data_IF_065812258876
#
_entry.id   IF_065812258876
#
_cell.length_a   1.000
_cell.length_b   1.000
_cell.length_c   1.000
_cell.angle_alpha   90.00
_cell.angle_beta   90.00
_cell.angle_gamma   90.00
#
_symmetry.space_group_name_H-M   'P 1'
#
loop_
_entity.id
_entity.type
_entity.pdbx_description
1 polymer ?
#
# COMPACT_ATOMS: atom_id res chain seq x y z
N UNK A 1 -54.32 2.40 8.80
CA UNK A 1 -52.43 2.77 8.74
C UNK A 1 -52.51 3.79 9.95
N UNK A 2 -51.62 2.71 11.28
CA UNK A 2 -50.99 3.50 12.91
C UNK A 2 -49.71 3.90 12.10
N UNK A 3 -49.18 5.53 12.65
CA UNK A 3 -47.91 5.54 12.47
C UNK A 3 -46.94 5.05 13.56
N UNK A 4 -46.04 4.72 13.08
CA UNK A 4 -44.90 3.76 14.05
C UNK A 4 -44.50 5.25 14.95
N UNK A 5 -44.27 4.78 16.14
CA UNK A 5 -43.87 5.62 17.49
C UNK A 5 -42.58 6.11 17.05
N UNK A 6 -41.61 6.03 16.75
CA UNK A 6 -39.94 6.26 16.39
C UNK A 6 -39.76 5.88 14.89
N UNK A 7 -39.81 6.71 14.24
CA UNK A 7 -39.66 6.82 12.59
C UNK A 7 -37.74 6.66 12.28
N UNK A 8 -37.32 6.97 13.50
CA UNK A 8 -35.84 6.74 12.77
C UNK A 8 -35.19 5.53 13.91
N UNK A 9 -35.89 4.79 14.76
CA UNK A 9 -35.28 3.76 15.26
C UNK A 9 -35.12 2.33 14.48
N UNK A 10 -34.89 2.70 13.30
CA UNK A 10 -34.62 2.02 12.24
C UNK A 10 -32.88 1.45 11.75
N UNK A 11 -32.63 0.59 11.92
CA UNK A 11 -31.24 0.59 11.97
C UNK A 11 -29.77 1.28 13.08
N UNK A 12 -29.42 0.75 13.66
CA UNK A 12 -28.20 0.14 14.60
C UNK A 12 -27.20 -0.26 13.21
N UNK A 13 -27.50 0.51 11.91
CA UNK A 13 -26.73 -0.41 10.55
C UNK A 13 -25.51 0.10 10.96
N UNK A 14 -24.89 -0.42 11.47
CA UNK A 14 -23.00 -0.85 11.62
C UNK A 14 -23.23 0.50 10.41
N UNK A 15 -23.06 1.88 10.44
CA UNK A 15 -21.73 2.39 9.88
C UNK A 15 -21.00 1.94 10.14
N UNK A 16 -20.70 1.41 8.80
CA UNK A 16 -19.30 0.28 8.66
C UNK A 16 -18.18 1.84 7.99
N UNK A 17 -17.81 1.95 9.69
CA UNK A 17 -17.07 2.93 9.68
C UNK A 17 -15.97 2.73 8.25
N UNK A 18 -15.92 3.88 7.47
CA UNK A 18 -14.54 3.69 6.53
C UNK A 18 -13.33 3.20 6.62
N UNK A 19 -13.43 2.42 7.68
CA UNK A 19 -11.82 1.72 8.48
C UNK A 19 -11.81 1.04 8.14
N UNK A 20 -12.83 -0.21 7.66
CA UNK A 20 -12.76 -1.63 7.53
C UNK A 20 -11.85 -1.68 6.13
N UNK A 21 -10.86 -1.08 5.67
CA UNK A 21 -10.37 -1.18 4.79
C UNK A 21 -9.11 -0.07 4.01
N UNK A 22 -8.34 0.55 5.18
CA UNK A 22 -6.86 1.19 4.62
C UNK A 22 -6.47 0.38 3.83
N UNK A 23 -6.18 0.28 2.70
CA UNK A 23 -5.07 -0.76 2.03
C UNK A 23 -3.81 -0.93 2.82
N UNK A 24 -3.09 -1.48 3.26
CA UNK A 24 -2.17 -1.84 3.69
C UNK A 24 -1.18 -1.57 2.78
N UNK A 25 -0.93 0.33 3.44
CA UNK A 25 0.37 0.63 2.54
C UNK A 25 1.97 0.98 3.41
N UNK A 26 2.48 0.77 2.68
CA UNK A 26 3.93 1.19 3.31
C UNK A 26 4.04 2.40 2.19
N UNK A 27 4.29 3.70 3.61
CA UNK A 27 4.38 4.89 3.13
C UNK A 27 5.89 5.19 3.44
N UNK A 28 6.31 5.93 2.16
CA UNK A 28 7.86 6.91 2.18
C UNK A 28 7.06 8.28 2.28
N UNK A 29 8.16 8.95 2.38
CA UNK A 29 8.28 10.11 2.53
C UNK A 29 7.64 11.19 0.74
N UNK A 30 7.93 10.52 -0.17
CA UNK A 30 7.26 10.76 -1.67
C UNK A 30 6.63 9.92 -2.19
N UNK A 31 6.39 8.84 -1.80
CA UNK A 31 5.88 7.76 -2.63
C UNK A 31 5.30 6.41 -1.48
N UNK A 32 4.23 5.92 -2.06
CA UNK A 32 3.72 4.88 -1.25
C UNK A 32 3.18 3.97 -1.56
N UNK A 33 2.98 2.36 -1.82
CA UNK A 33 2.40 1.35 -1.91
C UNK A 33 1.86 0.59 -1.16
N UNK A 34 1.62 -0.28 -1.85
CA UNK A 34 0.57 -1.45 -1.46
C UNK A 34 1.45 -2.66 -0.56
N UNK A 35 1.35 -3.13 0.61
CA UNK A 35 2.22 -4.07 1.18
C UNK A 35 2.06 -5.79 0.54
N UNK A 36 1.54 -5.63 -0.39
CA UNK A 36 1.57 -6.69 -1.78
C UNK A 36 2.31 -6.45 -2.72
N UNK A 37 2.72 -5.33 -3.22
CA UNK A 37 4.08 -4.98 -3.85
C UNK A 37 5.45 -5.49 -3.39
N UNK A 38 5.41 -5.68 -2.16
CA UNK A 38 6.44 -6.40 -1.26
C UNK A 38 7.10 -7.43 -2.22
N UNK A 39 6.36 -8.80 -2.11
CA UNK A 39 6.60 -9.71 -2.67
C UNK A 39 7.12 -9.89 -3.54
N UNK A 40 6.87 -8.71 -4.50
CA UNK A 40 7.64 -8.08 -5.90
C UNK A 40 8.88 -7.33 -6.07
N UNK A 41 9.21 -6.93 -4.66
CA UNK A 41 10.46 -6.10 -4.89
C UNK A 41 11.58 -7.10 -5.47
N UNK A 42 12.25 -7.06 -6.41
CA UNK A 42 13.20 -7.63 -6.98
C UNK A 42 14.78 -6.84 -6.60
N UNK A 43 14.96 -5.74 -6.28
CA UNK A 43 16.35 -4.96 -5.67
C UNK A 43 16.28 -3.84 -5.31
N UNK A 44 16.95 -3.43 -4.77
CA UNK A 44 16.89 -2.09 -3.77
C UNK A 44 18.47 -1.46 -4.01
N UNK A 45 18.75 -0.13 -4.42
CA UNK A 45 19.81 -0.23 -5.25
C UNK A 45 19.87 1.61 -4.40
N UNK A 46 21.10 1.67 -3.66
CA UNK A 46 21.37 2.82 -3.13
C UNK A 46 21.92 3.90 -4.54
N UNK A 47 21.28 5.05 -4.44
CA UNK A 47 21.36 6.29 -5.33
C UNK A 47 22.64 7.18 -4.89
N UNK A 48 23.06 8.50 -5.79
CA UNK A 48 24.11 9.17 -5.10
C UNK A 48 23.71 9.98 -3.88
N UNK A 49 22.04 10.73 -4.21
CA UNK A 49 21.49 11.86 -3.39
C UNK A 49 20.81 11.23 -2.40
N UNK A 50 21.28 10.60 -1.49
CA UNK A 50 20.63 10.42 -0.63
C UNK A 50 19.27 10.00 -0.56
N UNK A 51 19.23 9.04 -2.06
CA UNK A 51 17.99 8.27 -2.51
C UNK A 51 18.25 6.98 -2.93
N UNK A 52 16.96 6.17 -2.91
CA UNK A 52 17.22 4.94 -3.03
C UNK A 52 16.08 4.50 -4.28
N UNK A 53 16.34 3.72 -5.01
CA UNK A 53 15.78 3.00 -6.19
C UNK A 53 15.00 1.91 -5.90
N UNK A 54 13.85 1.67 -5.63
CA UNK A 54 13.29 0.10 -5.24
C UNK A 54 12.63 -0.15 -6.98
N UNK A 55 13.45 -1.65 -7.19
CA UNK A 55 12.87 -1.63 -8.63
C UNK A 55 11.96 -2.83 -8.08
N UNK A 56 10.36 -3.37 -8.68
CA UNK A 56 9.88 -4.27 -8.61
C UNK A 56 9.81 -5.13 -9.92
N UNK A 57 9.45 -6.54 -9.82
CA UNK A 57 9.23 -7.40 -11.17
C UNK A 57 7.99 -8.20 -10.94
N UNK A 58 6.68 -7.77 -10.95
CA UNK A 58 4.88 -7.91 -11.10
C UNK A 58 5.13 -8.88 -12.24
N UNK A 59 4.73 -10.17 -12.34
CA UNK A 59 4.57 -11.22 -12.69
C UNK A 59 3.58 -10.65 -13.67
N UNK A 60 3.51 -10.51 -15.04
CA UNK A 60 2.07 -10.53 -16.55
C UNK A 60 1.06 -11.19 -16.15
N UNK A 61 0.07 -11.03 -15.93
CA UNK A 61 -1.27 -11.82 -15.69
C UNK A 61 -1.46 -13.17 -16.65
N UNK A 62 -0.89 -12.76 -17.81
CA UNK A 62 -0.57 -14.20 -18.92
C UNK A 62 0.82 -15.07 -18.63
N UNK A 63 1.71 -14.72 -17.80
CA UNK A 63 2.85 -15.94 -17.47
C UNK A 63 4.04 -15.57 -18.73
N UNK A 64 3.71 -14.49 -19.40
CA UNK A 64 5.15 -14.29 -20.28
C UNK A 64 5.75 -13.27 -19.85
N UNK A 65 6.29 -13.57 -19.05
CA UNK A 65 7.40 -12.19 -18.46
C UNK A 65 6.85 -11.21 -16.52
N UNK A 66 7.56 -10.73 -16.46
CA UNK A 66 7.62 -9.46 -15.80
C UNK A 66 7.95 -8.33 -16.30
N UNK A 67 6.92 -7.44 -15.77
CA UNK A 67 6.88 -5.85 -15.81
C UNK A 67 7.77 -5.23 -14.66
N UNK A 68 8.59 -4.56 -15.46
CA UNK A 68 9.75 -4.04 -14.14
C UNK A 68 9.83 -3.22 -14.54
N UNK A 69 8.84 -2.46 -12.64
CA UNK A 69 8.27 -1.06 -12.07
C UNK A 69 10.15 -0.44 -11.42
N UNK A 70 10.08 0.93 -10.96
CA UNK A 70 10.91 1.58 -10.25
C UNK A 70 10.01 2.42 -9.63
N UNK A 71 10.65 2.50 -8.40
CA UNK A 71 10.02 3.85 -7.05
C UNK A 71 11.21 4.48 -6.73
N UNK A 72 11.41 5.59 -7.29
CA UNK A 72 12.18 6.59 -6.50
C UNK A 72 11.79 6.94 -5.25
N UNK A 73 12.90 6.33 -3.87
CA UNK A 73 12.08 7.01 -2.53
C UNK A 73 13.56 8.14 -2.20
N UNK A 74 12.69 8.91 -1.83
CA UNK A 74 13.84 10.35 -1.09
C UNK A 74 14.16 9.57 0.40
N UNK A 75 14.24 8.55 0.42
CA UNK A 75 15.03 8.15 1.45
C UNK A 75 16.99 7.38 1.17
N UNK A 76 17.30 7.49 2.31
CA UNK A 76 18.69 6.89 2.60
C UNK A 76 18.67 5.18 2.16
N UNK A 77 19.39 4.64 1.46
CA UNK A 77 19.36 3.29 1.53
C UNK A 77 19.12 2.28 3.03
N UNK A 78 20.16 2.84 3.82
CA UNK A 78 19.70 1.94 5.20
C UNK A 78 18.15 2.12 6.06
N UNK A 79 17.85 3.27 5.76
CA UNK A 79 16.24 3.56 6.18
C UNK A 79 15.23 3.06 5.44
N UNK A 80 15.58 3.20 4.06
CA UNK A 80 14.42 2.45 3.29
C UNK A 80 14.47 0.71 3.85
N UNK A 81 15.95 0.16 4.07
CA UNK A 81 15.71 -1.05 3.90
C UNK A 81 15.02 -1.29 5.37
N UNK A 82 15.22 -0.86 6.32
CA UNK A 82 14.73 -0.68 8.11
C UNK A 82 13.06 -0.61 7.74
N UNK A 83 13.05 0.21 6.99
CA UNK A 83 10.85 -0.35 6.90
C UNK A 83 10.61 -0.85 5.95
N UNK A 84 11.15 -1.48 4.85
CA UNK A 84 11.38 -2.93 3.92
C UNK A 84 11.06 -4.01 5.31
N UNK A 85 12.27 -4.33 6.13
CA UNK A 85 12.28 -5.19 6.89
C UNK A 85 11.13 -5.30 8.37
N UNK A 86 10.26 -4.16 8.24
CA UNK A 86 9.32 -3.97 9.28
C UNK A 86 8.18 -4.31 9.14
N UNK A 87 7.96 -4.82 8.12
CA UNK A 87 6.93 -5.59 7.35
C UNK A 87 6.92 -6.98 6.92
#
# INVERSE_FOLDING_TARGET
MRPKRYPYSGRKGQVKSAKADLPDLVVFPNVSFRKELLKHVFSVVKQHDNATIIYFRVPKVFGLGYDEERAKVALKYEETIKILNSY
#
